data_IF_556794781794
#
_entry.id   IF_556794781794
#
_cell.length_a   1.000
_cell.length_b   1.000
_cell.length_c   1.000
_cell.angle_alpha   90.00
_cell.angle_beta   90.00
_cell.angle_gamma   90.00
#
_symmetry.space_group_name_H-M   'P 1'
#
loop_
_entity.id
_entity.type
_entity.pdbx_description
1 polymer ?
#
# COMPACT_ATOMS: atom_id res chain seq x y z
N UNK A 1 -8.26 -7.88 13.26
CA UNK A 1 -6.63 -8.78 13.58
C UNK A 1 -6.08 -8.55 11.93
N UNK A 2 -4.91 -7.74 11.90
CA UNK A 2 -4.16 -8.06 11.26
C UNK A 2 -3.84 -9.67 10.64
N UNK A 3 -3.95 -10.26 9.50
CA UNK A 3 -3.40 -11.29 9.10
C UNK A 3 -2.26 -11.38 9.03
N UNK A 4 -2.81 -12.81 10.46
CA UNK A 4 -1.22 -13.38 10.72
C UNK A 4 -0.59 -14.48 9.77
N UNK A 5 0.41 -13.59 9.21
CA UNK A 5 0.87 -14.75 7.85
C UNK A 5 1.88 -16.15 9.15
N UNK A 6 1.75 -17.03 8.35
CA UNK A 6 2.81 -18.17 9.01
C UNK A 6 4.03 -17.85 8.31
N UNK A 7 4.77 -16.83 8.99
CA UNK A 7 6.24 -16.21 8.44
C UNK A 7 7.51 -17.68 8.33
N UNK A 8 7.25 -18.41 9.24
CA UNK A 8 8.43 -19.69 9.23
C UNK A 8 8.19 -20.44 7.79
N UNK A 9 6.73 -20.78 7.69
CA UNK A 9 6.37 -21.34 6.31
C UNK A 9 7.28 -20.51 5.03
N UNK A 10 6.74 -19.60 4.91
CA UNK A 10 6.62 -18.33 4.19
C UNK A 10 8.28 -18.63 3.62
N UNK A 11 8.97 -18.26 4.84
CA UNK A 11 10.59 -18.19 5.20
C UNK A 11 11.20 -19.35 3.72
N UNK A 12 10.92 -20.42 4.27
CA UNK A 12 10.99 -21.62 3.60
C UNK A 12 10.38 -22.21 2.47
N UNK A 13 10.25 -21.03 1.83
CA UNK A 13 9.02 -21.40 0.49
C UNK A 13 10.04 -19.95 -0.36
N UNK A 14 10.27 -19.39 0.38
CA UNK A 14 10.94 -17.97 -0.32
C UNK A 14 12.67 -18.58 -0.36
N UNK A 15 13.28 -19.23 0.70
CA UNK A 15 14.64 -19.91 0.18
C UNK A 15 14.60 -20.29 -0.64
N UNK A 16 13.35 -21.53 -0.61
CA UNK A 16 13.93 -22.67 -1.94
C UNK A 16 13.57 -21.82 -3.31
N UNK A 17 12.42 -20.63 -3.50
CA UNK A 17 12.71 -20.11 -4.30
C UNK A 17 13.73 -19.41 -4.91
N UNK A 18 14.51 -19.02 -4.61
CA UNK A 18 15.68 -18.23 -4.22
C UNK A 18 17.07 -19.36 -4.87
N UNK A 19 17.11 -20.41 -3.88
CA UNK A 19 17.65 -20.94 -4.11
C UNK A 19 17.40 -21.70 -5.84
N UNK A 20 16.30 -21.79 -6.39
CA UNK A 20 15.83 -22.51 -7.31
C UNK A 20 16.55 -23.69 -7.76
N UNK A 21 16.82 -24.14 -9.07
CA UNK A 21 17.08 -25.15 -9.33
C UNK A 21 18.47 -26.33 -8.65
N UNK A 22 19.22 -25.06 -8.21
CA UNK A 22 20.38 -25.39 -7.33
C UNK A 22 20.24 -26.33 -6.05
N UNK A 23 21.10 -27.68 -5.92
CA UNK A 23 20.80 -28.22 -4.83
C UNK A 23 21.80 -27.83 -3.33
N UNK A 24 20.74 -27.98 -2.61
CA UNK A 24 21.13 -27.19 -1.10
C UNK A 24 22.57 -27.48 -0.86
N UNK A 25 23.51 -28.32 -0.93
CA UNK A 25 24.73 -28.02 -0.95
C UNK A 25 25.43 -26.98 -2.34
N UNK A 26 24.77 -27.11 -3.04
CA UNK A 26 25.48 -26.22 -4.20
C UNK A 26 25.03 -24.50 -3.62
N UNK A 27 24.24 -24.36 -3.00
CA UNK A 27 23.58 -23.37 -2.82
C UNK A 27 24.63 -22.87 -1.20
N UNK A 28 24.81 -24.01 -0.40
CA UNK A 28 25.68 -23.92 1.03
C UNK A 28 26.87 -23.23 0.80
N UNK A 29 27.50 -23.90 -0.39
CA UNK A 29 28.74 -23.94 -0.84
C UNK A 29 29.01 -22.40 -1.39
N UNK A 30 27.98 -21.81 -2.46
CA UNK A 30 28.08 -20.38 -2.89
C UNK A 30 27.58 -19.38 -1.84
N UNK A 31 27.09 -19.55 -0.86
CA UNK A 31 27.01 -18.68 0.01
C UNK A 31 28.26 -18.58 1.27
N UNK A 32 29.57 -19.73 0.70
CA UNK A 32 30.46 -19.49 1.63
C UNK A 32 30.81 -20.68 2.41
N UNK A 33 29.70 -21.38 3.20
CA UNK A 33 29.47 -22.22 4.04
C UNK A 33 30.12 -23.50 3.57
N UNK A 34 30.86 -24.30 4.55
CA UNK A 34 31.11 -25.74 4.60
C UNK A 34 30.47 -26.63 4.98
N UNK A 35 29.03 -26.78 5.80
CA UNK A 35 27.94 -27.06 5.85
C UNK A 35 26.45 -26.67 5.05
N UNK A 36 25.75 -27.56 5.35
CA UNK A 36 24.54 -27.47 4.69
C UNK A 36 23.89 -26.60 5.68
N UNK A 37 23.93 -25.96 5.49
CA UNK A 37 22.65 -24.48 6.11
C UNK A 37 21.69 -24.44 5.36
N UNK A 38 21.84 -24.40 4.00
CA UNK A 38 20.67 -24.65 3.39
C UNK A 38 19.05 -25.45 3.62
N UNK A 39 20.10 -26.76 3.59
CA UNK A 39 18.90 -27.65 4.41
C UNK A 39 18.57 -27.47 6.02
N UNK A 40 19.52 -26.83 6.46
CA UNK A 40 18.83 -26.41 8.23
C UNK A 40 17.56 -25.27 7.48
N UNK A 41 17.93 -24.38 6.75
CA UNK A 41 17.10 -23.13 6.28
C UNK A 41 15.75 -23.66 6.15
N UNK A 42 15.67 -24.32 4.44
CA UNK A 42 14.87 -25.09 3.95
C UNK A 42 13.68 -25.96 4.63
N UNK A 43 14.14 -26.64 5.49
CA UNK A 43 13.64 -27.18 7.34
C UNK A 43 12.93 -27.02 7.84
N UNK A 44 13.34 -25.55 8.16
CA UNK A 44 12.66 -24.68 9.49
C UNK A 44 13.58 -25.29 10.77
N UNK A 45 14.66 -26.10 10.86
CA UNK A 45 15.61 -26.19 12.17
C UNK A 45 16.44 -24.55 11.99
N UNK A 46 16.68 -24.09 11.36
CA UNK A 46 17.06 -23.05 11.81
C UNK A 46 16.55 -21.63 10.35
N UNK A 47 17.28 -20.48 10.93
CA UNK A 47 16.87 -19.08 9.81
C UNK A 47 17.82 -18.51 9.61
N UNK A 48 18.59 -18.18 8.91
CA UNK A 48 19.90 -17.51 8.58
C UNK A 48 18.83 -15.79 8.82
N UNK A 49 19.81 -14.84 9.23
CA UNK A 49 19.83 -13.53 9.31
C UNK A 49 19.19 -12.83 7.90
N UNK A 50 18.44 -11.65 8.07
CA UNK A 50 17.68 -11.16 7.28
C UNK A 50 18.93 -10.70 6.20
N UNK A 51 20.10 -10.22 6.45
CA UNK A 51 21.37 -9.82 5.74
C UNK A 51 21.82 -11.30 5.12
N UNK A 52 21.69 -12.38 5.62
CA UNK A 52 22.10 -13.26 4.41
C UNK A 52 21.11 -13.94 3.58
N UNK A 53 19.81 -14.12 4.45
CA UNK A 53 18.64 -14.19 3.14
C UNK A 53 19.02 -13.02 2.37
N UNK A 54 18.93 -12.30 2.41
CA UNK A 54 18.98 -10.95 0.92
C UNK A 54 20.21 -11.57 0.10
N UNK A 55 21.39 -11.58 0.74
CA UNK A 55 22.33 -12.14 -0.02
C UNK A 55 21.93 -13.38 -0.65
N UNK A 56 21.52 -14.63 -0.14
CA UNK A 56 20.60 -15.35 -0.90
C UNK A 56 20.11 -15.36 -1.91
N UNK A 57 18.95 -14.21 -1.69
CA UNK A 57 18.57 -13.77 -2.94
C UNK A 57 18.82 -13.41 -4.34
N UNK A 58 20.03 -12.61 -3.70
CA UNK A 58 21.06 -12.03 -4.62
C UNK A 58 21.94 -13.09 -5.73
N UNK A 59 22.01 -13.99 -4.93
CA UNK A 59 23.02 -15.60 -5.91
C UNK A 59 21.38 -16.24 -6.23
N UNK A 60 20.41 -15.84 -6.47
CA UNK A 60 18.85 -16.50 -7.25
C UNK A 60 18.96 -15.84 -8.41
N UNK A 61 19.51 -14.41 -8.71
CA UNK A 61 19.15 -13.16 -9.48
C UNK A 61 18.35 -12.55 -8.93
N UNK A 62 17.87 -11.86 -7.60
CA UNK A 62 17.39 -11.10 -7.34
C UNK A 62 17.91 -10.59 -6.03
N UNK A 63 18.30 -8.64 -6.52
CA UNK A 63 18.98 -7.97 -5.83
C UNK A 63 18.13 -7.47 -4.36
N UNK A 64 18.78 -7.53 -3.44
CA UNK A 64 17.57 -6.72 -2.49
C UNK A 64 17.42 -5.46 -2.86
N UNK A 65 18.25 -4.58 -3.22
CA UNK A 65 18.07 -3.42 -4.13
C UNK A 65 16.95 -3.79 -5.19
N UNK A 66 16.74 -4.36 -6.24
CA UNK A 66 15.50 -4.70 -7.08
C UNK A 66 14.50 -4.70 -6.14
N UNK A 67 14.50 -6.04 -5.00
CA UNK A 67 13.56 -6.00 -4.53
C UNK A 67 12.72 -4.54 -3.66
N UNK A 68 13.48 -3.61 -3.26
CA UNK A 68 13.11 -2.58 -2.60
C UNK A 68 12.75 -1.62 -3.51
N UNK A 69 13.27 -1.32 -5.10
CA UNK A 69 13.00 -0.59 -5.69
C UNK A 69 11.60 -1.14 -6.75
N UNK A 70 11.21 -2.39 -6.19
CA UNK A 70 9.90 -3.00 -7.20
C UNK A 70 8.89 -2.68 -6.08
N UNK A 71 8.84 -3.23 -4.59
CA UNK A 71 7.86 -2.37 -3.53
C UNK A 71 7.87 -1.53 -3.43
N UNK A 72 8.86 -0.40 -3.55
CA UNK A 72 8.27 1.04 -3.23
C UNK A 72 7.87 1.54 -4.44
N UNK A 73 8.30 0.73 -5.91
CA UNK A 73 7.58 1.27 -7.17
C UNK A 73 8.37 2.46 -7.63
N UNK A 74 9.37 2.78 -6.80
CA UNK A 74 10.62 3.86 -7.26
C UNK A 74 11.84 3.26 -6.23
N UNK A 75 12.82 4.34 -6.26
CA UNK A 75 14.40 3.74 -5.90
C UNK A 75 13.97 4.97 -4.55
N UNK A 76 13.90 4.30 -3.22
CA UNK A 76 14.34 4.27 -2.08
C UNK A 76 15.38 5.58 -1.73
N UNK A 77 15.64 7.28 -1.35
CA UNK A 77 16.77 7.67 -0.88
C UNK A 77 18.03 7.02 -0.33
N UNK A 78 17.34 6.03 0.61
CA UNK A 78 18.86 5.11 1.65
C UNK A 78 19.57 4.60 0.34
N UNK A 79 18.79 3.97 -0.37
CA UNK A 79 19.63 3.13 -1.32
C UNK A 79 20.57 3.64 -2.28
N UNK A 80 20.59 5.44 -1.86
CA UNK A 80 22.03 5.96 -2.27
C UNK A 80 23.46 5.78 -1.75
N UNK A 81 23.26 5.77 -0.67
CA UNK A 81 24.07 5.53 0.97
C UNK A 81 24.20 4.83 1.93
N UNK A 82 23.51 3.54 1.46
CA UNK A 82 23.66 1.95 1.95
C UNK A 82 23.07 0.97 1.22
N UNK A 83 24.26 -0.29 1.48
CA UNK A 83 23.90 -1.91 0.80
C UNK A 83 22.60 -2.39 1.17
N UNK A 84 22.02 -2.85 0.75
CA UNK A 84 20.68 -2.96 1.20
C UNK A 84 20.48 -4.47 1.76
N UNK A 85 21.54 -5.23 1.51
CA UNK A 85 22.36 -6.47 2.00
C UNK A 85 23.28 -6.44 3.69
N UNK A 86 23.57 -5.17 3.70
CA UNK A 86 24.02 -5.22 4.74
C UNK A 86 23.59 -4.96 6.36
N UNK A 87 24.31 -4.81 6.96
CA UNK A 87 23.45 -4.48 8.71
C UNK A 87 22.58 -3.26 8.42
N UNK A 88 23.50 -2.24 8.58
CA UNK A 88 22.93 -0.75 8.35
C UNK A 88 21.65 -0.61 7.07
N UNK A 89 21.81 -1.20 6.10
CA UNK A 89 20.68 -1.14 5.19
C UNK A 89 19.53 -1.74 5.05
N UNK A 90 19.42 -2.91 6.55
CA UNK A 90 18.38 -3.57 7.02
C UNK A 90 17.67 -2.58 7.87
N UNK A 91 18.26 -2.22 8.74
CA UNK A 91 18.08 -1.07 9.99
C UNK A 91 17.55 -0.13 9.10
N UNK A 92 18.09 1.03 7.97
CA UNK A 92 17.30 1.86 7.04
C UNK A 92 16.30 1.33 6.18
N UNK A 93 16.24 0.14 6.17
CA UNK A 93 14.74 -0.23 4.85
C UNK A 93 13.64 -0.47 6.39
N UNK A 94 13.88 -1.22 7.54
CA UNK A 94 12.98 -0.83 8.46
C UNK A 94 12.54 0.41 9.37
N UNK A 95 13.23 1.43 9.65
CA UNK A 95 13.17 2.35 9.78
C UNK A 95 12.85 3.73 8.55
N UNK A 96 12.60 3.50 7.15
CA UNK A 96 11.48 3.88 6.24
C UNK A 96 10.85 3.78 6.63
N UNK A 97 10.24 1.62 6.36
CA UNK A 97 8.80 1.65 6.72
C UNK A 97 8.00 2.03 8.17
N UNK A 98 9.01 2.32 8.73
CA UNK A 98 8.01 2.77 10.21
C UNK A 98 7.88 3.95 10.58
N UNK A 99 8.44 4.86 9.73
CA UNK A 99 8.00 6.40 9.70
C UNK A 99 7.64 6.87 11.31
N UNK A 100 6.62 6.72 11.43
CA UNK A 100 6.46 7.28 13.02
C UNK A 100 5.48 6.39 13.96
N UNK A 101 5.83 5.24 13.83
CA UNK A 101 4.57 4.60 14.19
C UNK A 101 5.80 4.09 15.75
N UNK A 102 4.63 3.93 16.69
CA UNK A 102 5.37 3.83 18.11
C UNK A 102 6.07 2.25 18.17
N UNK A 103 7.27 2.03 18.91
CA UNK A 103 7.55 0.57 19.00
C UNK A 103 6.14 -0.47 19.53
N UNK A 104 5.60 -0.04 20.66
CA UNK A 104 4.18 -1.15 21.64
C UNK A 104 3.30 -1.26 19.94
N UNK A 105 2.94 -0.52 19.35
CA UNK A 105 2.52 -0.87 18.17
C UNK A 105 2.91 -1.82 17.38
N UNK A 106 4.13 -1.54 16.74
CA UNK A 106 4.68 -2.61 16.19
C UNK A 106 5.39 -3.87 17.22
N UNK A 107 5.12 -3.72 18.04
CA UNK A 107 5.48 -5.12 19.09
C UNK A 107 3.96 -6.21 18.89
N UNK A 108 3.04 -5.55 19.42
CA UNK A 108 1.73 -6.01 19.02
C UNK A 108 1.17 -6.43 17.97
N UNK A 109 1.52 -5.82 16.97
CA UNK A 109 1.05 -6.15 15.39
C UNK A 109 1.76 -7.14 14.51
N UNK A 110 3.20 -7.31 15.05
CA UNK A 110 4.79 -7.96 14.60
C UNK A 110 4.27 -9.75 15.70
N UNK A 111 3.99 -9.34 16.75
CA UNK A 111 3.99 -10.78 17.86
C UNK A 111 5.36 -10.81 18.22
N UNK A 112 5.57 -9.65 18.82
CA UNK A 112 6.94 -9.25 19.15
C UNK A 112 6.97 -8.74 20.69
N UNK A 113 8.72 -9.05 21.50
CA UNK A 113 8.27 -8.20 22.75
C UNK A 113 8.48 -6.91 21.89
N UNK A 114 8.50 -5.96 22.93
CA UNK A 114 8.76 -4.20 22.90
C UNK A 114 10.54 -4.02 22.75
N UNK A 115 11.48 -4.65 23.35
CA UNK A 115 12.70 -4.56 23.49
C UNK A 115 13.45 -5.66 22.17
N UNK A 116 12.41 -6.63 21.34
CA UNK A 116 13.11 -7.24 20.34
C UNK A 116 12.45 -6.17 19.46
N UNK A 117 11.61 -5.73 19.06
CA UNK A 117 11.25 -4.49 17.88
C UNK A 117 12.39 -3.27 18.15
N UNK A 118 13.02 -2.67 19.13
CA UNK A 118 13.77 -2.09 19.39
C UNK A 118 15.10 -2.27 18.99
N UNK A 119 15.51 -3.45 19.35
CA UNK A 119 16.69 -4.17 19.28
C UNK A 119 17.25 -4.38 17.76
N UNK A 120 15.99 -4.89 16.71
CA UNK A 120 15.79 -4.82 15.37
C UNK A 120 16.43 -3.68 15.11
N UNK A 121 15.15 -2.70 14.96
CA UNK A 121 15.12 -1.28 14.67
C UNK A 121 16.67 -0.42 15.01
N UNK A 122 17.22 -0.57 16.11
CA UNK A 122 18.53 0.53 16.27
C UNK A 122 19.71 -0.50 15.90
N UNK A 123 19.60 -1.60 15.16
CA UNK A 123 20.67 -2.67 14.68
C UNK A 123 21.68 -3.36 15.79
N UNK A 124 21.03 -3.33 16.53
CA UNK A 124 21.72 -4.06 17.89
C UNK A 124 21.48 -5.23 17.95
N UNK A 125 20.42 -6.42 17.25
CA UNK A 125 20.29 -7.51 16.67
C UNK A 125 20.39 -7.36 15.36
N UNK A 126 20.08 -8.29 14.02
CA UNK A 126 20.04 -8.79 13.31
C UNK A 126 18.70 -9.47 13.28
N UNK A 127 17.59 -9.54 12.62
CA UNK A 127 16.49 -10.22 12.68
C UNK A 127 16.68 -11.36 12.43
N UNK A 128 15.98 -12.74 12.06
CA UNK A 128 15.78 -13.54 11.22
C UNK A 128 14.78 -13.67 10.50
N UNK A 129 14.67 -14.48 9.12
CA UNK A 129 14.44 -14.41 8.42
C UNK A 129 12.33 -14.18 8.81
N UNK A 130 12.06 -14.95 9.34
CA UNK A 130 10.99 -15.19 9.89
C UNK A 130 9.99 -13.48 10.82
N UNK A 131 11.57 -13.20 11.54
CA UNK A 131 10.95 -12.19 12.54
C UNK A 131 11.22 -10.73 11.14
N UNK A 132 12.08 -11.00 10.41
CA UNK A 132 12.31 -10.08 9.66
C UNK A 132 10.83 -9.74 8.95
N UNK A 133 10.00 -10.92 7.74
CA UNK A 133 8.94 -10.56 7.58
C UNK A 133 8.13 -10.48 8.35
N UNK A 134 7.85 -10.36 9.81
CA UNK A 134 7.16 -10.37 10.35
C UNK A 134 6.57 -8.33 10.86
N UNK A 135 8.29 -8.04 11.26
CA UNK A 135 8.65 -6.72 10.90
C UNK A 135 8.05 -6.07 9.43
N UNK A 136 8.12 -6.07 8.61
CA UNK A 136 7.98 -5.58 7.44
C UNK A 136 6.16 -5.71 7.44
N UNK A 137 5.59 -6.79 7.88
CA UNK A 137 4.29 -7.15 7.46
C UNK A 137 3.81 -5.69 8.66
N UNK A 138 4.56 -5.74 10.03
CA UNK A 138 3.56 -4.72 11.03
C UNK A 138 3.83 -3.40 10.53
N UNK A 139 4.74 -3.05 9.92
CA UNK A 139 5.34 -1.83 9.56
C UNK A 139 4.91 -1.35 8.16
N UNK A 140 4.39 -2.28 7.18
CA UNK A 140 4.32 -2.00 6.02
C UNK A 140 2.52 -2.09 5.76
N UNK A 141 2.21 -3.05 6.19
CA UNK A 141 0.46 -3.42 5.84
C UNK A 141 1.34 -4.33 4.43
N UNK A 142 1.95 -4.64 4.01
CA UNK A 142 2.41 -4.51 2.55
C UNK A 142 3.11 -6.16 2.39
N UNK A 143 3.24 -7.28 3.67
CA UNK A 143 4.08 -8.16 2.95
C UNK A 143 3.73 -9.02 2.04
N UNK A 144 2.86 -9.28 1.29
CA UNK A 144 2.47 -9.98 -0.31
C UNK A 144 3.15 -9.13 -0.75
N UNK A 145 3.09 -8.04 -1.30
CA UNK A 145 3.61 -6.75 -2.74
C UNK A 145 5.11 -6.97 -2.03
N UNK A 146 5.67 -7.09 -0.59
CA UNK A 146 6.97 -7.34 -0.69
C UNK A 146 7.56 -8.67 -0.95
N UNK A 147 6.97 -9.51 -1.05
CA UNK A 147 7.25 -10.96 -1.19
C UNK A 147 6.88 -11.24 -2.75
N UNK A 148 5.63 -10.61 -3.73
CA UNK A 148 5.72 -10.53 -4.87
C UNK A 148 7.13 -9.44 -5.46
N UNK A 149 7.81 -9.13 -4.88
CA UNK A 149 8.53 -8.05 -5.72
C UNK A 149 9.91 -8.88 -5.43
N UNK A 150 10.11 -9.93 -4.18
CA UNK A 150 10.93 -10.77 -3.51
C UNK A 150 11.25 -11.81 -4.55
N UNK A 151 10.06 -12.76 -4.50
CA UNK A 151 10.51 -13.96 -5.65
C UNK A 151 8.62 -13.87 -6.26
N UNK A 152 8.72 -15.54 -7.28
CA UNK A 152 7.63 -15.75 -7.70
C UNK A 152 6.71 -15.84 -7.05
N UNK A 153 5.19 -15.43 -6.86
CA UNK A 153 4.36 -15.97 -6.04
C UNK A 153 3.81 -17.28 -6.30
N UNK A 154 3.95 -18.15 -7.31
CA UNK A 154 3.39 -19.29 -7.44
C UNK A 154 4.64 -20.01 -6.32
N UNK A 155 5.49 -19.59 -6.04
CA UNK A 155 6.73 -20.47 -5.58
C UNK A 155 6.38 -20.20 -4.00
N UNK A 156 5.28 -19.72 -3.61
CA UNK A 156 4.80 -18.91 -2.00
C UNK A 156 3.38 -19.55 -2.05
N UNK A 157 3.37 -21.21 -1.89
CA UNK A 157 1.77 -22.19 -1.98
C UNK A 157 1.10 -21.44 -0.49
N UNK A 158 2.10 -21.32 0.96
CA UNK A 158 1.62 -20.38 2.01
C UNK A 158 0.64 -18.97 2.06
N UNK A 159 1.03 -18.61 1.07
CA UNK A 159 0.07 -17.10 0.82
C UNK A 159 -0.54 -16.88 -0.34
N UNK A 160 -0.67 -18.55 -1.26
CA UNK A 160 -1.32 -18.59 -2.29
C UNK A 160 -3.03 -17.86 -1.73
N UNK A 161 -3.62 -18.29 -0.91
CA UNK A 161 -5.12 -18.01 -0.75
C UNK A 161 -5.35 -16.32 -0.33
N UNK A 162 -4.28 -15.97 0.63
CA UNK A 162 -4.20 -14.05 0.58
C UNK A 162 -3.75 -13.33 -0.41
N UNK A 163 -2.91 -14.11 -1.41
CA UNK A 163 -2.51 -13.35 -2.39
C UNK A 163 -3.47 -12.99 -3.47
N UNK A 164 -4.68 -14.49 -3.93
CA UNK A 164 -5.85 -14.41 -4.62
C UNK A 164 -6.69 -13.33 -4.29
N UNK A 165 -6.97 -13.51 -2.88
CA UNK A 165 -7.67 -12.35 -1.81
C UNK A 165 -7.23 -10.70 -2.33
N UNK A 166 -5.76 -10.58 -2.27
CA UNK A 166 -6.11 -8.90 -2.39
C UNK A 166 -5.92 -9.08 -3.83
N UNK A 167 -6.01 -9.58 -4.82
CA UNK A 167 -5.94 -9.74 -6.38
C UNK A 167 -7.17 -9.64 -6.48
N UNK A 168 -8.13 -10.04 -6.01
CA UNK A 168 -9.78 -10.24 -6.26
C UNK A 168 -9.82 -8.41 -5.38
N UNK A 169 -9.69 -8.02 -4.20
CA UNK A 169 -9.91 -6.80 -3.82
C UNK A 169 -9.39 -5.75 -4.73
N UNK A 170 -8.08 -6.15 -5.58
CA UNK A 170 -7.31 -4.69 -6.33
C UNK A 170 -8.62 -4.79 -7.49
N UNK A 171 -8.97 -6.00 -8.36
CA UNK A 171 -9.54 -6.25 -9.68
C UNK A 171 -11.08 -5.31 -9.02
N UNK A 172 -11.76 -5.61 -7.65
CA UNK A 172 -13.16 -4.62 -7.08
C UNK A 172 -12.71 -2.80 -7.11
N UNK A 173 -11.20 -2.79 -7.07
CA UNK A 173 -11.39 -1.28 -6.81
C UNK A 173 -11.02 -0.64 -8.40
N UNK A 174 -10.63 -1.48 -9.22
CA UNK A 174 -10.40 -1.37 -10.63
C UNK A 174 -11.75 -0.93 -11.19
N UNK A 175 -12.87 -2.18 -11.32
CA UNK A 175 -14.39 -1.91 -11.95
C UNK A 175 -15.28 -0.95 -10.98
N UNK A 176 -14.63 -0.72 -9.55
CA UNK A 176 -16.14 0.06 -9.24
C UNK A 176 -15.05 0.61 -7.72
N UNK A 177 -14.62 2.42 -8.19
CA UNK A 177 -13.46 2.98 -7.72
C UNK A 177 -14.24 3.43 -6.34
N UNK A 178 -15.41 3.45 -6.19
CA UNK A 178 -16.54 3.30 -5.18
C UNK A 178 -15.90 2.48 -4.09
N UNK A 179 -15.65 1.81 -4.42
CA UNK A 179 -15.38 0.90 -3.18
C UNK A 179 -14.40 1.40 -2.10
N UNK A 180 -13.62 2.12 -2.04
CA UNK A 180 -12.62 2.94 -1.61
C UNK A 180 -13.97 4.02 -0.50
N UNK A 181 -14.77 4.83 -0.94
CA UNK A 181 -15.64 5.56 -0.32
C UNK A 181 -16.58 4.81 0.60
N UNK A 182 -17.38 3.81 -0.27
CA UNK A 182 -18.10 2.90 0.42
C UNK A 182 -17.40 2.37 1.57
N UNK A 183 -16.64 1.69 1.68
CA UNK A 183 -15.38 1.09 3.21
C UNK A 183 -15.76 2.17 4.28
N UNK A 184 -15.21 3.88 3.46
CA UNK A 184 -14.89 4.93 4.67
C UNK A 184 -16.23 4.76 5.11
N UNK A 185 -17.65 5.02 4.25
CA UNK A 185 -18.83 5.20 4.67
C UNK A 185 -19.59 4.03 5.92
N UNK A 186 -18.74 3.03 6.32
CA UNK A 186 -19.23 1.94 6.91
C UNK A 186 -18.63 2.10 8.37
N UNK A 187 -16.84 3.40 8.01
CA UNK A 187 -16.55 3.12 9.10
C UNK A 187 -17.79 4.46 10.14
N UNK A 188 -18.15 5.31 9.55
CA UNK A 188 -18.87 6.40 9.98
C UNK A 188 -20.01 5.64 11.28
N UNK A 189 -20.00 6.97 12.53
CA UNK A 189 -20.70 6.91 13.83
C UNK A 189 -21.70 6.37 13.56
N UNK A 190 -22.47 7.62 12.51
CA UNK A 190 -24.03 7.16 12.16
C UNK A 190 -24.00 5.95 11.50
N UNK A 191 -23.20 5.90 10.34
CA UNK A 191 -23.38 3.76 10.24
C UNK A 191 -23.92 2.74 11.36
N UNK A 192 -22.90 2.79 12.39
CA UNK A 192 -22.44 2.05 13.29
C UNK A 192 -23.46 2.19 14.38
N UNK A 193 -24.51 3.53 14.31
CA UNK A 193 -25.22 3.83 15.37
C UNK A 193 -26.71 3.32 14.98
N UNK A 194 -26.95 2.40 13.84
CA UNK A 194 -27.98 2.23 13.03
C UNK A 194 -29.03 0.80 13.69
N UNK A 195 -29.43 0.73 13.94
CA UNK A 195 -30.18 -0.55 14.59
C UNK A 195 -30.20 -1.99 13.70
N UNK A 196 -29.82 -1.62 12.76
CA UNK A 196 -29.47 -2.41 11.31
C UNK A 196 -29.09 -1.78 10.38
N UNK A 197 -28.12 -2.19 9.50
CA UNK A 197 -27.97 -1.83 8.29
C UNK A 197 -28.86 -1.78 7.08
N UNK A 198 -29.42 -0.90 6.50
CA UNK A 198 -30.21 -0.34 6.09
C UNK A 198 -30.14 -0.33 4.65
N UNK A 199 -30.61 -0.73 3.49
CA UNK A 199 -30.12 -0.31 1.61
C UNK A 199 -30.19 0.78 1.51
N UNK A 200 -28.74 1.32 1.34
CA UNK A 200 -29.45 2.68 0.01
C UNK A 200 -29.08 3.95 1.02
N UNK A 201 -28.51 3.48 2.68
CA UNK A 201 -28.56 4.62 3.50
C UNK A 201 -26.74 5.00 2.72
N UNK A 202 -25.86 3.96 2.62
CA UNK A 202 -24.55 4.66 2.15
C UNK A 202 -24.58 5.24 0.49
N UNK A 203 -25.46 4.89 -0.06
CA UNK A 203 -25.82 5.75 -1.59
C UNK A 203 -26.03 7.18 -0.83
N UNK A 204 -27.22 7.13 -0.04
CA UNK A 204 -27.91 8.34 0.19
C UNK A 204 -26.89 9.25 0.72
N UNK A 205 -26.10 8.99 1.98
CA UNK A 205 -24.74 9.48 2.62
C UNK A 205 -24.17 9.81 1.37
N UNK A 206 -23.22 9.52 0.72
CA UNK A 206 -22.37 9.89 -0.35
C UNK A 206 -22.65 10.06 -1.74
N UNK A 207 -24.01 10.34 -1.89
CA UNK A 207 -24.65 10.63 -2.98
C UNK A 207 -24.33 10.05 -4.48
N UNK A 208 -24.71 8.47 -4.32
CA UNK A 208 -24.56 7.06 -4.88
C UNK A 208 -25.68 6.76 -5.36
N UNK A 209 -25.65 6.27 -6.36
CA UNK A 209 -27.01 5.29 -7.36
C UNK A 209 -26.88 3.99 -5.92
N UNK A 210 -28.35 3.18 -5.00
CA UNK A 210 -28.55 2.39 -4.54
C UNK A 210 -27.90 0.80 -5.59
N UNK A 211 -27.80 1.08 -7.01
CA UNK A 211 -27.06 -0.59 -7.29
C UNK A 211 -25.46 -0.40 -7.18
N UNK A 212 -24.92 1.01 -7.36
CA UNK A 212 -23.28 1.01 -6.58
C UNK A 212 -23.30 1.04 -5.17
N UNK A 213 -24.01 0.66 -4.37
CA UNK A 213 -23.69 0.47 -2.89
C UNK A 213 -23.99 -0.97 -2.71
N UNK A 214 -24.90 -1.83 -3.69
CA UNK A 214 -25.13 -3.45 -3.75
C UNK A 214 -23.59 -3.45 -4.07
N UNK A 215 -23.32 -3.83 -5.93
CA UNK A 215 -21.88 -3.78 -6.07
C UNK A 215 -20.71 -3.88 -5.57
N UNK A 216 -20.95 -2.60 -4.93
CA UNK A 216 -19.48 -2.31 -3.63
C UNK A 216 -19.43 -2.86 -3.16
N UNK A 217 -20.40 -3.14 -1.81
CA UNK A 217 -20.62 -4.01 -0.91
C UNK A 217 -20.52 -5.55 -0.84
N UNK A 218 -21.12 -5.90 -2.17
CA UNK A 218 -20.77 -7.25 -2.48
C UNK A 218 -19.14 -7.75 -2.86
N UNK A 219 -18.79 -6.57 -3.50
CA UNK A 219 -17.67 -7.08 -3.93
C UNK A 219 -16.30 -6.81 -2.56
N UNK A 220 -16.40 -5.97 -1.64
CA UNK A 220 -15.90 -5.59 -0.34
C UNK A 220 -16.02 -6.96 0.24
N UNK A 221 -17.21 -7.66 0.62
CA UNK A 221 -17.68 -8.60 1.08
C UNK A 221 -16.79 -10.04 0.93
N UNK A 222 -16.51 -10.14 -1.05
CA UNK A 222 -16.14 -11.19 -1.57
C UNK A 222 -14.48 -10.82 -1.58
N UNK A 223 -13.95 -9.71 -1.49
CA UNK A 223 -13.03 -9.30 -1.02
C UNK A 223 -12.33 -9.78 0.30
N UNK A 224 -13.25 -9.45 1.31
CA UNK A 224 -13.02 -9.97 2.73
C UNK A 224 -12.74 -8.67 3.07
N UNK A 225 -13.09 -7.60 2.40
CA UNK A 225 -12.73 -6.54 3.45
C UNK A 225 -13.76 -5.56 4.29
N UNK A 226 -15.00 -6.42 4.07
CA UNK A 226 -16.00 -6.10 5.34
C UNK A 226 -16.64 -7.70 5.52
N UNK A 227 -17.13 -7.81 6.52
CA UNK A 227 -18.04 -8.97 7.35
C UNK A 227 -18.91 -8.21 7.32
N UNK A 228 -20.57 -9.45 7.72
CA UNK A 228 -21.43 -9.09 8.22
C UNK A 228 -21.67 -9.90 9.57
N UNK A 229 -21.85 -8.96 10.37
CA UNK A 229 -22.02 -9.31 12.13
C UNK A 229 -23.29 -10.05 12.40
N UNK A 230 -24.22 -9.64 11.62
CA UNK A 230 -25.72 -10.63 11.80
C UNK A 230 -26.68 -8.98 11.34
N UNK A 231 -26.07 -7.85 11.62
CA UNK A 231 -26.85 -6.63 11.25
C UNK A 231 -26.59 -5.63 10.82
N UNK A 232 -24.94 -5.42 10.64
CA UNK A 232 -24.47 -4.44 9.94
C UNK A 232 -22.97 -5.25 9.32
N UNK A 233 -22.67 -4.54 8.18
CA UNK A 233 -21.43 -4.48 7.75
C UNK A 233 -20.39 -4.31 8.66
N UNK A 234 -19.42 -4.53 9.06
CA UNK A 234 -18.41 -3.97 9.73
C UNK A 234 -16.78 -4.18 8.68
N UNK A 235 -16.26 -3.15 8.89
CA UNK A 235 -14.85 -3.49 8.13
C UNK A 235 -13.49 -4.43 8.73
N UNK A 236 -13.25 -5.33 8.20
CA UNK A 236 -12.42 -6.80 8.82
C UNK A 236 -11.08 -6.06 8.42
N UNK A 237 -10.63 -5.47 9.09
CA UNK A 237 -9.23 -5.10 8.25
C UNK A 237 -8.99 -4.23 7.65
N UNK A 238 -8.33 -3.29 7.98
CA UNK A 238 -7.81 -1.50 7.17
C UNK A 238 -6.87 -2.21 6.48
N UNK A 239 -6.14 -3.18 5.74
CA UNK A 239 -4.96 -3.04 4.91
C UNK A 239 -5.39 -2.01 3.71
N UNK A 240 -4.03 -1.42 3.44
CA UNK A 240 -4.15 -0.03 2.59
C UNK A 240 -4.37 -0.52 1.14
N UNK A 241 -5.00 -0.66 0.42
CA UNK A 241 -4.93 -1.53 -0.77
C UNK A 241 -4.65 -0.42 -1.52
N UNK A 242 -2.97 -1.00 -1.50
CA UNK A 242 -1.45 -0.71 -2.46
C UNK A 242 -2.21 -0.62 -3.85
N UNK A 243 -2.91 0.45 -5.01
CA UNK A 243 -2.60 0.39 -6.22
C UNK A 243 -1.79 0.81 -7.50
N UNK A 244 -0.50 1.11 -6.37
CA UNK A 244 1.10 2.04 -7.16
C UNK A 244 1.41 0.84 -7.81
N UNK A 245 1.33 -0.81 -7.66
CA UNK A 245 1.48 -1.86 -8.56
C UNK A 245 1.52 -1.90 -10.02
N UNK A 246 0.27 -1.56 -10.18
CA UNK A 246 0.10 -0.88 -11.91
C UNK A 246 -0.23 0.27 -12.23
N UNK A 247 0.43 0.88 -12.64
CA UNK A 247 0.89 2.28 -12.79
C UNK A 247 -0.50 3.05 -13.61
N UNK A 248 -0.86 1.97 -14.68
CA UNK A 248 -2.11 2.66 -15.92
C UNK A 248 -3.42 2.39 -14.60
N UNK A 249 -3.22 1.33 -13.30
CA UNK A 249 -4.45 1.53 -12.69
C UNK A 249 -4.29 2.63 -11.70
N UNK A 250 -3.59 3.13 -11.17
CA UNK A 250 -2.83 4.07 -10.71
C UNK A 250 -3.54 5.35 -11.02
N UNK A 251 -3.02 5.93 -12.73
CA UNK A 251 -3.58 6.70 -13.41
C UNK A 251 -5.10 6.78 -13.62
N UNK A 252 -5.99 5.78 -13.90
CA UNK A 252 -7.27 5.57 -14.21
C UNK A 252 -7.88 5.84 -13.14
N UNK A 253 -7.29 5.58 -11.86
CA UNK A 253 -8.10 5.67 -10.53
C UNK A 253 -8.19 7.26 -10.08
N UNK A 254 -6.92 7.63 -10.38
CA UNK A 254 -6.89 9.61 -10.36
C UNK A 254 -7.25 10.50 -11.29
N UNK A 255 -7.83 9.91 -12.28
CA UNK A 255 -8.67 10.19 -12.89
C UNK A 255 -9.88 10.40 -12.81
N UNK A 256 -10.18 9.19 -12.30
CA UNK A 256 -11.92 8.78 -11.78
C UNK A 256 -12.06 10.08 -10.65
N UNK A 257 -11.42 10.28 -9.81
CA UNK A 257 -11.42 10.95 -8.78
C UNK A 257 -11.35 12.69 -8.86
N UNK A 258 -10.34 12.84 -10.14
CA UNK A 258 -10.06 14.50 -10.60
C UNK A 258 -11.31 14.74 -11.01
N UNK A 259 -11.90 13.63 -12.01
CA UNK A 259 -13.28 13.52 -12.30
C UNK A 259 -14.44 13.91 -11.63
N UNK A 260 -14.28 13.28 -10.58
CA UNK A 260 -15.66 13.47 -9.44
C UNK A 260 -15.28 14.91 -9.29
N UNK A 261 -13.88 15.48 -9.03
CA UNK A 261 -13.37 16.66 -8.32
C UNK A 261 -13.94 17.95 -9.53
N UNK A 262 -13.95 17.51 -10.49
CA UNK A 262 -14.49 18.49 -11.49
C UNK A 262 -16.07 18.98 -11.32
N UNK A 263 -16.70 17.44 -11.71
CA UNK A 263 -17.98 17.28 -11.25
C UNK A 263 -18.65 18.33 -10.05
N UNK A 264 -18.02 18.31 -8.96
CA UNK A 264 -18.59 18.65 -7.81
C UNK A 264 -17.98 20.24 -7.67
N UNK A 265 -17.09 20.93 -8.33
CA UNK A 265 -16.95 21.93 -8.74
C UNK A 265 -17.99 22.64 -9.73
N UNK A 266 -18.01 21.65 -10.78
CA UNK A 266 -19.70 22.55 -12.00
C UNK A 266 -20.91 22.71 -10.79
N UNK A 267 -21.30 21.50 -9.86
CA UNK A 267 -22.14 21.47 -9.29
C UNK A 267 -22.05 22.61 -8.11
N UNK A 268 -20.89 23.47 -7.79
CA UNK A 268 -21.29 24.64 -6.57
C UNK A 268 -20.78 23.77 -5.89
N UNK A 269 -20.57 23.10 -5.27
CA UNK A 269 -20.63 21.95 -3.76
C UNK A 269 -19.78 22.48 -3.03
N UNK A 270 -19.97 22.72 -1.06
CA UNK A 270 -19.22 23.49 -0.33
C UNK A 270 -17.75 22.86 -0.31
N UNK A 271 -16.87 22.51 -1.38
CA UNK A 271 -15.65 21.49 -1.58
C UNK A 271 -14.38 22.71 -1.25
N UNK A 272 -13.44 22.43 -1.07
CA UNK A 272 -12.19 23.98 -1.29
C UNK A 272 -11.63 23.38 -2.89
N UNK A 273 -11.92 24.86 -3.36
CA UNK A 273 -11.31 24.36 -4.51
C UNK A 273 -10.69 25.50 -4.59
N UNK A 274 -9.18 24.94 -4.96
CA UNK A 274 -8.26 26.44 -5.19
C UNK A 274 -7.71 26.05 -6.36
N UNK A 275 -7.07 27.11 -7.14
CA UNK A 275 -5.76 26.73 -8.21
C UNK A 275 -4.79 28.18 -7.57
N UNK A 276 -3.41 27.94 -8.53
CA UNK A 276 -2.62 28.88 -8.27
C UNK A 276 -1.73 28.77 -9.38
N UNK A 277 -1.53 29.59 -10.50
CA UNK A 277 -0.59 29.56 -11.85
C UNK A 277 0.48 30.41 -11.47
N UNK A 278 2.00 29.71 -11.29
CA UNK A 278 3.20 30.47 -10.83
C UNK A 278 3.86 30.35 -11.69
N UNK A 279 4.90 31.12 -12.16
CA UNK A 279 6.42 31.00 -12.68
C UNK A 279 7.70 30.23 -11.20
N UNK A 280 8.27 29.20 -11.60
CA UNK A 280 9.40 29.33 -10.38
C UNK A 280 10.89 29.02 -11.24
N UNK A 281 11.91 28.43 -10.51
CA UNK A 281 13.10 28.36 -10.80
C UNK A 281 12.39 26.56 -10.69
N UNK A 282 13.63 25.44 -11.53
CA UNK A 282 13.59 24.12 -11.24
C UNK A 282 13.88 23.78 -10.34
N UNK A 283 14.81 24.44 -9.26
CA UNK A 283 15.16 24.22 -8.05
C UNK A 283 13.82 24.07 -7.48
N UNK A 284 13.36 25.22 -6.98
CA UNK A 284 12.22 25.72 -6.23
C UNK A 284 10.94 24.72 -6.88
N UNK A 285 11.02 24.28 -7.95
CA UNK A 285 9.85 23.31 -8.35
C UNK A 285 10.27 21.76 -7.50
N UNK A 286 11.36 21.29 -7.57
CA UNK A 286 11.66 20.41 -7.00
C UNK A 286 11.52 20.11 -5.47
N UNK A 287 11.90 21.54 -4.80
CA UNK A 287 11.50 22.24 -3.56
C UNK A 287 10.32 21.87 -3.46
N UNK A 288 8.81 22.25 -4.44
CA UNK A 288 7.79 22.27 -4.00
C UNK A 288 7.08 20.81 -4.34
N UNK A 289 7.63 20.05 -5.23
CA UNK A 289 7.31 18.65 -5.02
C UNK A 289 7.71 17.83 -3.90
N UNK A 290 8.62 18.18 -3.25
CA UNK A 290 9.20 17.52 -1.53
C UNK A 290 7.82 18.05 -0.87
N UNK A 291 7.44 19.06 -0.76
CA UNK A 291 6.16 19.88 0.10
C UNK A 291 5.15 19.10 -0.39
N UNK A 292 4.99 18.97 -1.50
CA UNK A 292 3.72 18.14 -1.92
C UNK A 292 3.43 16.62 -1.04
N UNK A 293 4.73 16.06 -1.32
CA UNK A 293 4.81 14.75 -1.45
C UNK A 293 4.74 14.59 0.77
N UNK A 294 4.98 16.36 1.01
CA UNK A 294 5.13 16.47 2.88
C UNK A 294 3.63 16.38 3.45
N UNK A 295 2.78 16.70 2.40
CA UNK A 295 1.46 17.04 2.78
C UNK A 295 0.94 15.85 2.99
N UNK A 296 0.87 15.40 1.91
CA UNK A 296 0.32 14.18 1.71
C UNK A 296 0.58 13.16 2.92
N UNK A 297 1.96 12.98 3.36
CA UNK A 297 2.36 12.52 4.62
C UNK A 297 1.94 13.19 6.15
N UNK A 298 1.36 14.75 6.02
CA UNK A 298 0.98 14.83 6.78
C UNK A 298 -0.58 14.65 7.30
N UNK A 299 -1.44 14.59 5.83
CA UNK A 299 -2.77 14.53 5.73
C UNK A 299 -2.99 13.15 5.93
N UNK A 300 -1.92 12.18 5.87
CA UNK A 300 -2.00 11.02 6.23
C UNK A 300 -2.09 10.55 7.45
N UNK A 301 -1.13 11.64 8.25
CA UNK A 301 -1.39 11.51 9.86
C UNK A 301 -2.49 11.94 10.67
N UNK A 302 -3.10 13.17 10.11
CA UNK A 302 -4.30 13.70 10.45
C UNK A 302 -5.56 12.63 10.74
N UNK A 303 -5.80 12.15 9.21
CA UNK A 303 -6.58 10.94 8.91
C UNK A 303 -6.32 9.72 9.69
N UNK A 304 -5.04 9.90 10.31
CA UNK A 304 -5.00 7.97 11.36
C UNK A 304 -5.61 8.63 12.86
N UNK A 305 -5.75 9.81 12.69
CA UNK A 305 -5.00 10.04 14.31
C UNK A 305 -7.11 10.69 14.50
N UNK A 306 -7.72 10.83 13.39
CA UNK A 306 -8.94 11.35 13.23
C UNK A 306 -10.01 10.50 14.04
N UNK A 307 -10.43 10.61 15.07
CA UNK A 307 -11.81 9.73 16.30
C UNK A 307 -12.35 10.87 16.40
N UNK A 308 -13.62 11.35 16.81
CA UNK A 308 -14.86 9.87 15.57
C UNK A 308 -14.61 9.87 13.83
N UNK A 309 -15.06 8.94 12.93
CA UNK A 309 -14.89 9.04 11.75
C UNK A 309 -16.41 9.68 11.81
N UNK A 310 -16.60 10.80 11.04
CA UNK A 310 -17.53 11.22 10.82
C UNK A 310 -18.00 12.11 9.25
N UNK A 311 -16.56 12.25 8.52
CA UNK A 311 -16.86 12.46 7.44
C UNK A 311 -16.10 11.72 6.18
N UNK A 312 -16.88 11.38 5.08
CA UNK A 312 -15.65 10.80 4.00
C UNK A 312 -15.46 11.84 3.32
N UNK A 313 -14.15 12.35 2.94
CA UNK A 313 -13.43 13.15 2.35
C UNK A 313 -12.84 12.73 1.42
N UNK A 314 -12.69 13.42 0.10
CA UNK A 314 -11.70 13.10 -0.98
C UNK A 314 -10.39 14.10 -1.30
N UNK A 315 -9.37 14.39 -1.20
CA UNK A 315 -8.43 15.30 -1.39
C UNK A 315 -7.58 15.06 -2.85
N UNK A 316 -7.71 15.88 -3.74
CA UNK A 316 -6.90 15.71 -5.19
C UNK A 316 -6.02 16.82 -5.38
N UNK A 317 -5.09 17.46 -4.72
CA UNK A 317 -4.11 18.12 -4.85
C UNK A 317 -3.47 17.79 -6.54
N UNK A 318 -3.28 18.52 -7.20
CA UNK A 318 -2.20 18.40 -8.08
C UNK A 318 -1.41 19.56 -8.41
N UNK A 319 -0.18 19.09 -9.14
CA UNK A 319 0.80 19.95 -9.45
C UNK A 319 1.34 19.00 -10.53
N UNK A 320 1.70 20.10 -11.59
CA UNK A 320 2.42 19.39 -12.81
C UNK A 320 3.29 21.09 -13.59
N UNK A 321 3.86 20.60 -14.60
CA UNK A 321 4.59 21.49 -14.96
C UNK A 321 3.94 21.41 -16.38
N UNK A 322 3.66 23.16 -16.84
CA UNK A 322 2.44 23.83 -17.91
C UNK A 322 3.31 23.57 -19.00
N UNK A 323 4.75 23.93 -19.08
CA UNK A 323 5.74 24.25 -20.05
C UNK A 323 6.37 22.97 -20.99
N UNK A 324 6.13 21.98 -20.40
CA UNK A 324 6.91 20.36 -20.39
C UNK A 324 6.10 19.81 -21.59
N UNK A 325 5.24 19.87 -22.30
CA UNK A 325 4.28 19.35 -23.43
C UNK A 325 3.10 19.92 -23.73
N UNK A 326 2.33 19.52 -24.59
CA UNK A 326 0.64 19.88 -24.76
C UNK A 326 -0.06 19.28 -23.88
N UNK A 327 -1.06 20.49 -23.52
CA UNK A 327 -1.97 20.67 -22.52
C UNK A 327 -3.11 20.47 -22.44
N UNK A 328 -3.72 19.47 -21.84
CA UNK A 328 -5.38 19.51 -21.82
C UNK A 328 -6.11 19.95 -23.79
N UNK A 329 -7.55 19.00 -23.61
CA UNK A 329 -8.46 19.93 -24.51
C UNK A 329 -7.93 21.48 -25.51
N UNK A 330 -7.99 21.81 -26.39
CA UNK A 330 -7.51 23.05 -26.59
C UNK A 330 -9.43 23.69 -26.17
N UNK A 331 -8.89 25.19 -25.65
CA UNK A 331 -10.03 25.73 -25.06
C UNK A 331 -11.33 25.44 -25.95
N UNK A 332 -12.67 25.06 -25.87
CA UNK A 332 -13.79 25.21 -26.78
C UNK A 332 -13.96 26.12 -27.09
N UNK A 333 -14.31 26.55 -28.18
CA UNK A 333 -14.97 28.09 -28.68
C UNK A 333 -16.19 28.10 -27.80
N UNK A 334 -16.26 29.12 -26.98
CA UNK A 334 -17.33 29.26 -26.38
C UNK A 334 -18.54 30.20 -27.30
N UNK A 335 -19.18 28.69 -28.27
CA UNK A 335 -20.16 28.97 -29.35
C UNK A 335 -21.35 30.16 -28.15
N UNK A 336 -21.33 31.24 -28.61
CA UNK A 336 -22.47 32.10 -28.44
C UNK A 336 -23.42 31.30 -27.87
N UNK A 337 -23.95 31.70 -27.21
CA UNK A 337 -25.18 32.03 -26.14
C UNK A 337 -25.82 33.04 -26.53
N UNK A 338 -25.89 33.59 -27.16
CA UNK A 338 -26.73 34.76 -27.67
C UNK A 338 -27.06 35.05 -28.73
N UNK A 339 -28.39 34.46 -29.33
CA UNK A 339 -29.35 34.88 -30.03
C UNK A 339 -30.72 34.59 -29.83
N UNK A 340 -31.10 35.40 -29.31
CA UNK A 340 -32.51 36.21 -29.43
C UNK A 340 -33.64 35.59 -28.40
N UNK A 341 -34.55 36.24 -27.83
CA UNK A 341 -35.44 37.08 -29.15
C UNK A 341 -35.47 38.55 -28.49
N UNK A 342 -35.52 39.46 -29.88
CA UNK A 342 -36.33 40.73 -29.11
C UNK A 342 -36.82 40.70 -30.59
N UNK A 343 -38.13 40.66 -30.99
CA UNK A 343 -39.29 41.22 -31.78
C UNK A 343 -40.74 40.12 -31.42
#
# INVERSE_FOLDING_TARGET
MPQSFDTQSVSRELLRSWRGKRSQIAQSRRLGYSSNVAYAWESGRRFPTAVEALRSAALGGRSAEDIWVAFHGNRPAWLDHVAPDTAEGVVAALSDLRGRTPIDEIAERAGLSRFAVSRALSGQTLPRLPTFLALVEALSLRLLDWLAAAAPIADLPSIAPAWSQLEAQRRAAYALPWTQAVLRAIELTEYQQLPAHQPGWIAARIGLPDSVERDCLDALAAGGQIRWNGRHWQVDGSEALDTRRDRALGVRNKQFWAQTGLDQLAKQSDGLFSYNVFSVSERDLERLRRLHLAYFRQLRSVVAESTPSERVVVANVQLFALDAGTLGPEPADVAASDDSPLS
#
